data_IF_109730324913
#
_entry.id   IF_109730324913
#
_cell.length_a   1.000
_cell.length_b   1.000
_cell.length_c   1.000
_cell.angle_alpha   90.00
_cell.angle_beta   90.00
_cell.angle_gamma   90.00
#
_symmetry.space_group_name_H-M   'P 1'
#
loop_
_entity.id
_entity.type
_entity.pdbx_description
1 polymer ?
#
# COMPACT_ATOMS: atom_id res chain seq x y z
N UNK A 1 -18.92 -16.25 -4.28
CA UNK A 1 -18.47 -16.43 -2.84
C UNK A 1 -19.04 -15.69 -2.23
N UNK A 2 -19.64 -15.61 -0.72
CA UNK A 2 -20.17 -15.16 -0.13
C UNK A 2 -19.01 -14.08 0.59
N UNK A 3 -18.54 -12.73 0.83
CA UNK A 3 -18.06 -12.15 1.89
C UNK A 3 -18.57 -11.89 3.03
N UNK A 4 -18.48 -12.26 3.61
CA UNK A 4 -18.62 -12.21 5.46
C UNK A 4 -18.82 -10.61 5.62
N UNK A 5 -20.25 -10.39 5.72
CA UNK A 5 -20.41 -9.30 5.84
C UNK A 5 -19.81 -8.09 6.97
N UNK A 6 -17.86 -8.06 7.39
CA UNK A 6 -17.28 -7.22 8.14
C UNK A 6 -16.83 -6.28 7.48
N UNK A 7 -17.21 -5.18 7.83
CA UNK A 7 -16.57 -4.16 7.18
C UNK A 7 -14.93 -3.91 7.73
N UNK A 8 -13.89 -4.22 7.03
CA UNK A 8 -12.52 -3.98 7.42
C UNK A 8 -11.99 -3.24 7.98
N UNK A 9 -11.12 -2.76 9.40
CA UNK A 9 -10.63 -2.02 9.88
C UNK A 9 -9.21 -1.54 9.71
N UNK A 10 -8.53 -0.35 9.83
CA UNK A 10 -7.56 0.11 9.24
C UNK A 10 -6.59 0.35 10.05
N UNK A 11 -5.57 -0.25 10.75
CA UNK A 11 -4.37 -0.47 11.82
C UNK A 11 -3.13 0.35 11.86
N UNK A 12 -2.51 1.29 12.50
CA UNK A 12 -1.43 1.63 12.62
C UNK A 12 -0.74 0.58 13.43
N UNK A 13 0.41 0.36 12.47
CA UNK A 13 1.57 -0.35 13.45
C UNK A 13 2.60 0.35 13.41
N UNK A 14 2.83 0.26 15.02
CA UNK A 14 4.02 0.87 15.66
C UNK A 14 5.05 0.49 15.23
N UNK A 15 6.46 1.21 14.71
CA UNK A 15 7.81 1.01 14.43
C UNK A 15 7.81 0.10 15.50
N UNK A 16 7.91 -0.23 17.11
CA UNK A 16 8.33 -0.86 17.91
C UNK A 16 7.86 -2.14 17.66
N UNK A 17 6.73 -2.54 17.45
CA UNK A 17 6.05 -4.02 17.40
C UNK A 17 6.18 -4.47 16.17
N UNK A 18 7.10 -3.46 15.29
CA UNK A 18 6.79 -3.83 13.65
C UNK A 18 7.82 -5.65 13.34
N UNK A 19 8.60 -5.79 14.30
CA UNK A 19 9.53 -7.14 14.52
C UNK A 19 8.62 -8.40 14.63
N UNK A 20 6.96 -8.09 15.38
CA UNK A 20 5.97 -9.39 15.58
C UNK A 20 5.35 -9.31 14.55
N UNK A 21 5.05 -8.39 13.50
CA UNK A 21 4.03 -8.48 12.45
C UNK A 21 4.74 -8.54 11.23
N UNK A 22 6.22 -8.40 10.99
CA UNK A 22 6.92 -8.35 9.77
C UNK A 22 7.12 -10.04 9.15
N UNK A 23 7.18 -10.87 9.80
CA UNK A 23 7.20 -12.00 9.50
C UNK A 23 5.89 -12.33 8.31
N UNK A 24 4.77 -12.17 9.47
CA UNK A 24 3.60 -12.17 8.45
C UNK A 24 3.11 -11.42 6.70
N UNK A 25 3.65 -10.09 7.10
CA UNK A 25 3.48 -9.47 5.61
C UNK A 25 5.02 -9.07 4.87
N UNK A 26 6.12 -9.41 5.45
CA UNK A 26 7.16 -9.74 4.55
C UNK A 26 6.96 -10.48 3.33
N UNK A 27 6.39 -11.75 3.30
CA UNK A 27 5.96 -12.58 1.71
C UNK A 27 4.99 -11.48 1.28
N UNK A 28 4.27 -10.84 1.56
CA UNK A 28 3.38 -9.94 0.53
C UNK A 28 4.13 -8.86 -0.24
N UNK A 29 4.95 -8.05 0.81
CA UNK A 29 5.99 -6.97 0.53
C UNK A 29 6.75 -8.03 -0.65
N UNK A 30 7.39 -8.71 -0.90
CA UNK A 30 8.05 -9.47 -1.21
C UNK A 30 7.51 -9.97 -2.73
N UNK A 31 6.16 -10.14 -2.56
CA UNK A 31 5.13 -10.31 -3.92
C UNK A 31 4.85 -8.83 -4.61
N UNK A 32 4.85 -7.94 -4.06
CA UNK A 32 3.77 -6.73 -4.55
C UNK A 32 5.62 -5.72 -5.30
N UNK A 33 6.87 -6.26 -4.78
CA UNK A 33 8.00 -5.83 -5.77
C UNK A 33 8.58 -6.72 -6.50
N UNK A 34 8.17 -7.90 -6.29
CA UNK A 34 7.92 -8.83 -7.63
C UNK A 34 6.74 -8.55 -8.88
N UNK A 35 5.98 -8.03 -8.67
CA UNK A 35 4.75 -8.07 -9.32
C UNK A 35 4.67 -6.43 -10.15
N UNK A 36 5.12 -5.15 -9.37
CA UNK A 36 5.58 -4.62 -10.18
C UNK A 36 7.24 -4.10 -10.28
N UNK A 37 8.28 -5.57 -10.39
CA UNK A 37 9.49 -5.28 -10.99
C UNK A 37 10.49 -3.54 -9.92
N UNK A 38 9.78 -3.82 -8.61
CA UNK A 38 10.42 -2.75 -8.46
C UNK A 38 12.01 -3.21 -7.78
N UNK A 39 13.08 -2.08 -7.65
CA UNK A 39 14.07 -2.50 -7.71
C UNK A 39 14.83 -2.74 -6.27
N UNK A 40 14.58 -2.41 -5.03
CA UNK A 40 14.07 -2.28 -3.45
C UNK A 40 13.82 -3.00 -3.08
N UNK A 41 14.47 -4.09 -2.23
CA UNK A 41 14.21 -5.20 -1.10
C UNK A 41 13.09 -4.84 -0.54
N UNK A 42 12.36 -6.27 0.18
CA UNK A 42 11.74 -6.16 1.66
C UNK A 42 12.23 -5.28 2.57
N UNK A 43 13.23 -5.39 3.24
CA UNK A 43 14.43 -4.78 3.96
C UNK A 43 14.45 -3.48 4.20
N UNK A 44 14.48 -2.78 2.59
CA UNK A 44 14.53 -1.08 2.68
C UNK A 44 12.73 -0.95 3.00
N UNK A 45 11.96 -1.35 2.75
CA UNK A 45 10.00 -1.21 3.30
C UNK A 45 10.51 -1.13 4.96
N UNK A 46 11.15 -2.60 5.36
CA UNK A 46 11.43 -2.76 6.93
C UNK A 46 11.87 -1.47 7.67
N UNK A 47 13.27 -0.94 6.75
CA UNK A 47 14.17 -0.13 7.42
C UNK A 47 13.11 1.28 7.70
N UNK A 48 12.62 1.89 6.28
CA UNK A 48 11.82 2.98 6.33
C UNK A 48 10.80 2.86 7.53
N UNK A 49 10.53 1.77 7.61
CA UNK A 49 8.93 2.11 8.87
C UNK A 49 9.51 1.98 10.18
N UNK A 50 10.83 1.59 9.99
CA UNK A 50 11.78 0.91 11.53
C UNK A 50 12.55 3.08 11.85
N UNK A 51 12.53 3.56 10.72
CA UNK A 51 12.97 4.55 10.53
C UNK A 51 11.85 5.69 10.77
N UNK A 52 10.88 5.61 11.22
CA UNK A 52 9.89 6.12 10.99
C UNK A 52 9.54 7.00 9.85
N UNK A 53 10.30 7.03 8.71
CA UNK A 53 10.31 7.75 7.38
C UNK A 53 9.24 6.97 6.76
N UNK A 54 8.33 5.88 6.63
CA UNK A 54 7.18 5.34 6.62
C UNK A 54 6.66 5.13 7.42
N UNK A 55 4.71 4.49 7.40
CA UNK A 55 4.07 4.13 8.16
C UNK A 55 3.60 2.58 7.92
N UNK A 56 3.53 1.78 8.50
CA UNK A 56 2.50 0.27 7.59
C UNK A 56 1.35 0.64 8.62
N UNK A 57 0.57 -0.10 7.56
CA UNK A 57 -0.85 -0.26 8.24
C UNK A 57 -1.77 -1.43 8.05
N UNK A 58 -2.45 -2.59 8.63
CA UNK A 58 -2.62 -3.58 8.79
C UNK A 58 -4.62 -3.49 8.35
N UNK A 59 -4.60 -4.11 7.15
CA UNK A 59 -6.34 -4.58 6.91
C UNK A 59 -6.94 -5.52 7.98
N UNK A 60 -7.10 -5.06 8.81
CA UNK A 60 -8.14 -6.23 9.84
C UNK A 60 -9.62 -6.95 9.51
N UNK A 61 -9.84 -8.03 9.10
CA UNK A 61 -11.57 -8.26 9.31
C UNK A 61 -11.75 -8.21 10.78
N UNK A 62 -13.32 -8.15 11.12
CA UNK A 62 -13.54 -7.91 12.48
C UNK A 62 -13.38 -9.33 13.59
N UNK A 63 -12.92 -10.25 12.83
CA UNK A 63 -12.08 -11.35 13.84
C UNK A 63 -10.45 -11.29 14.09
N UNK A 64 -10.05 -9.69 13.73
CA UNK A 64 -8.45 -9.52 14.01
C UNK A 64 -7.98 -10.02 13.07
N UNK A 65 -8.31 -10.81 11.67
CA UNK A 65 -7.71 -11.19 11.30
C UNK A 65 -6.60 -10.75 10.12
N UNK A 66 -5.59 -10.71 9.93
CA UNK A 66 -4.98 -9.59 9.21
C UNK A 66 -5.18 -10.65 7.43
N UNK A 67 -5.55 -9.52 6.45
CA UNK A 67 -5.67 -9.47 5.18
C UNK A 67 -5.39 -8.92 3.87
N UNK A 68 -4.78 -8.07 4.64
CA UNK A 68 -3.76 -6.97 3.82
C UNK A 68 -3.15 -6.37 4.63
N UNK A 69 -1.85 -5.41 3.72
CA UNK A 69 -1.29 -4.70 4.32
C UNK A 69 -1.19 -2.91 3.13
N UNK A 70 -0.68 -1.49 3.61
CA UNK A 70 -0.74 -0.32 3.05
C UNK A 70 0.67 0.07 4.12
N UNK A 71 1.51 0.48 3.00
CA UNK A 71 2.95 1.25 2.96
C UNK A 71 2.42 2.63 2.60
N UNK A 72 2.72 3.66 3.33
CA UNK A 72 2.56 5.18 2.83
C UNK A 72 4.09 5.92 3.39
N UNK A 73 4.38 6.44 2.78
CA UNK A 73 5.27 7.67 2.62
C UNK A 73 5.22 8.96 2.92
N UNK A 74 5.27 9.94 4.15
CA UNK A 74 5.16 11.27 3.93
C UNK A 74 5.80 12.26 3.08
N UNK A 75 6.32 12.70 1.92
CA UNK A 75 7.08 13.12 0.87
C UNK A 75 7.11 14.92 0.88
N UNK A 76 7.22 14.78 1.99
CA UNK A 76 6.88 16.49 1.99
C UNK A 76 5.63 17.28 2.16
N UNK A 77 5.12 17.50 1.13
CA UNK A 77 3.32 17.70 0.98
C UNK A 77 2.82 16.74 0.40
N UNK A 78 3.53 16.05 -0.07
CA UNK A 78 3.14 14.20 -0.54
C UNK A 78 2.50 13.10 0.32
N UNK A 79 1.37 12.88 0.48
CA UNK A 79 1.47 11.55 0.89
C UNK A 79 1.55 10.64 -0.19
N UNK A 80 2.50 9.98 -0.13
CA UNK A 80 2.98 8.24 -1.22
C UNK A 80 2.44 7.45 -0.48
N UNK A 81 1.32 6.51 -1.38
CA UNK A 81 0.95 5.03 -0.96
C UNK A 81 1.87 4.51 -1.73
N UNK A 82 2.93 3.74 -1.13
CA UNK A 82 4.38 2.81 -1.46
C UNK A 82 3.99 1.96 -1.88
N UNK A 83 3.19 0.78 -1.29
CA UNK A 83 2.59 -0.35 -1.59
C UNK A 83 1.15 -0.71 -1.00
N UNK A 84 0.60 -1.46 -1.48
CA UNK A 84 -0.90 -1.62 -1.10
C UNK A 84 -0.72 -3.37 -1.58
N UNK A 85 -1.39 -4.13 -0.60
CA UNK A 85 -1.47 -5.46 -1.02
C UNK A 85 -2.71 -5.92 0.19
N UNK A 86 -3.78 -6.88 -0.54
CA UNK A 86 -4.70 -7.55 0.22
C UNK A 86 -4.52 -8.99 -0.37
N UNK A 87 -4.96 -9.80 0.65
CA UNK A 87 -4.96 -11.38 -0.14
C UNK A 87 -6.43 -11.75 -0.75
N UNK A 88 -6.26 -12.80 -1.28
CA UNK A 88 -7.20 -13.32 -2.39
C UNK A 88 -8.70 -13.29 -1.58
N UNK A 89 -9.62 -13.08 -2.34
CA UNK A 89 -11.16 -12.74 -2.22
C UNK A 89 -10.94 -11.08 -1.55
N UNK A 90 -10.11 -10.67 -0.44
CA UNK A 90 -10.58 -9.36 0.25
C UNK A 90 -9.48 -7.85 -0.93
N UNK A 91 -9.16 -7.89 -2.24
CA UNK A 91 -8.57 -7.08 -2.83
C UNK A 91 -9.68 -5.92 -3.16
N UNK A 92 -10.76 -6.01 -3.40
CA UNK A 92 -11.55 -4.99 -3.32
C UNK A 92 -11.91 -4.53 -2.19
N UNK A 93 -12.03 -5.03 -1.06
CA UNK A 93 -12.41 -4.42 0.43
C UNK A 93 -11.47 -3.86 0.83
N UNK A 94 -10.02 -4.42 0.78
CA UNK A 94 -8.51 -3.14 1.26
C UNK A 94 -8.39 -2.13 0.27
N UNK A 95 -8.86 -1.93 -0.97
CA UNK A 95 -8.84 -0.55 -1.27
C UNK A 95 -10.01 0.55 -0.98
N UNK A 96 -11.22 0.08 -0.83
CA UNK A 96 -12.48 0.73 -0.08
C UNK A 96 -12.58 0.88 1.20
N UNK A 97 -11.54 0.17 2.02
CA UNK A 97 -11.41 0.35 3.31
C UNK A 97 -10.00 1.57 3.04
N UNK A 98 -9.42 1.74 2.74
CA UNK A 98 -8.17 2.43 2.43
C UNK A 98 -8.96 3.90 1.66
N UNK A 99 -9.61 4.37 1.20
CA UNK A 99 -10.21 5.33 0.37
C UNK A 99 -11.24 5.87 1.78
N UNK A 100 -12.06 4.82 2.55
CA UNK A 100 -12.63 5.91 3.71
C UNK A 100 -11.61 6.54 4.99
N UNK A 101 -10.17 6.22 4.66
CA UNK A 101 -9.63 6.60 5.95
C UNK A 101 -8.31 7.73 5.35
N UNK A 102 -8.24 7.37 3.88
CA UNK A 102 -6.95 7.94 3.13
C UNK A 102 -6.89 9.48 3.58
N UNK A 103 -8.02 10.24 3.29
CA UNK A 103 -7.74 12.15 3.71
C UNK A 103 -7.50 12.34 5.15
N UNK A 104 -8.06 11.09 6.16
CA UNK A 104 -7.73 11.41 7.14
C UNK A 104 -6.42 11.59 7.74
N UNK A 105 -5.52 10.13 7.00
CA UNK A 105 -4.18 9.80 7.26
C UNK A 105 -3.38 10.98 6.50
N UNK A 106 -3.95 11.27 5.27
CA UNK A 106 -3.04 12.79 4.35
C UNK A 106 -2.93 13.94 5.48
N UNK A 107 -3.93 14.15 5.92
CA UNK A 107 -4.49 15.54 7.13
C UNK A 107 -3.10 15.09 7.80
N UNK A 108 -3.65 14.23 8.63
CA UNK A 108 -2.61 13.94 9.98
C UNK A 108 -1.00 14.19 9.70
N UNK A 109 -0.49 13.44 8.61
CA UNK A 109 1.03 13.97 7.74
C UNK A 109 1.04 15.10 7.26
N UNK A 110 0.24 16.16 7.35
CA UNK A 110 -0.02 17.62 6.06
C UNK A 110 0.23 18.00 5.10
N UNK A 111 -0.49 16.68 4.48
CA UNK A 111 -0.20 16.49 3.08
C UNK A 111 -1.22 16.87 2.40
N UNK A 112 -0.56 18.07 1.13
CA UNK A 112 -2.33 18.44 0.08
C UNK A 112 -2.22 17.56 -1.09
N UNK A 113 -1.70 16.44 -1.11
CA UNK A 113 -1.97 15.71 -2.02
C UNK A 113 -1.51 13.88 -2.01
N UNK A 114 -2.54 12.75 -2.52
CA UNK A 114 -1.73 11.52 -2.67
C UNK A 114 -1.31 11.25 -3.67
N UNK A 115 0.14 10.47 -3.72
CA UNK A 115 -0.03 9.79 -4.75
C UNK A 115 0.26 8.35 -4.78
N UNK A 116 0.38 7.92 -5.53
CA UNK A 116 0.73 6.31 -6.24
C UNK A 116 0.81 5.92 -7.03
N UNK A 117 2.15 4.75 -7.33
CA UNK A 117 2.83 4.41 -8.79
C UNK A 117 2.26 2.88 -9.03
N UNK A 118 2.48 2.76 -9.74
CA UNK A 118 3.04 1.12 -10.32
C UNK A 118 2.57 0.88 -11.81
N UNK A 119 3.31 -0.09 -12.29
CA UNK A 119 3.49 -0.36 -13.56
C UNK A 119 2.24 -1.52 -14.15
N UNK A 120 1.31 -1.60 -13.23
CA UNK A 120 0.42 -2.49 -13.35
C UNK A 120 -1.11 -1.83 -13.88
N UNK A 121 -1.09 -2.08 -15.25
CA UNK A 121 -2.24 -1.66 -15.60
C UNK A 121 -3.43 -1.43 -14.75
N UNK A 122 -3.66 -2.92 -14.37
CA UNK A 122 -5.10 -2.88 -13.31
C UNK A 122 -5.53 -2.18 -12.26
N UNK A 123 -4.69 -1.06 -12.47
CA UNK A 123 -4.83 -0.43 -10.88
C UNK A 123 -5.36 1.14 -11.38
N UNK A 124 -5.45 1.26 -12.63
CA UNK A 124 -5.74 2.54 -13.20
C UNK A 124 -7.50 2.85 -12.90
N UNK A 125 -8.17 1.59 -13.40
CA UNK A 125 -9.48 1.66 -13.07
C UNK A 125 -9.84 1.37 -11.75
N UNK A 126 -8.98 0.73 -10.82
CA UNK A 126 -9.48 0.82 -8.78
C UNK A 126 -9.15 2.43 -8.74
N UNK A 127 -8.18 2.67 -9.11
CA UNK A 127 -7.47 4.38 -8.37
C UNK A 127 -8.96 5.75 -8.98
N UNK A 128 -9.37 5.27 -10.11
CA UNK A 128 -10.42 6.31 -10.76
C UNK A 128 -11.47 6.27 -9.60
N UNK A 129 -12.30 5.14 -9.62
CA UNK A 129 -13.13 5.14 -8.58
C UNK A 129 -12.51 5.70 -7.38
N UNK A 130 -11.70 5.59 -6.68
CA UNK A 130 -11.52 6.35 -5.53
C UNK A 130 -10.61 7.81 -5.35
N UNK A 131 -11.03 8.63 -6.79
CA UNK A 131 -10.45 9.26 -6.61
C UNK A 131 -9.48 10.17 -7.27
N UNK A 132 -8.48 9.40 -7.67
CA UNK A 132 -7.43 9.77 -8.28
C UNK A 132 -7.19 9.95 -9.55
N UNK A 133 -6.39 10.85 -10.43
CA UNK A 133 -6.26 11.46 -11.65
C UNK A 133 -5.08 10.61 -12.20
N UNK A 134 -4.58 10.38 -13.42
CA UNK A 134 -3.07 10.31 -13.43
C UNK A 134 -3.06 11.76 -13.71
N UNK A 135 -1.51 11.93 -13.48
CA UNK A 135 -0.38 12.81 -13.56
C UNK A 135 0.62 13.24 -14.40
N UNK A 136 1.16 11.38 -15.03
CA UNK A 136 2.28 11.33 -15.83
C UNK A 136 2.17 10.20 -15.76
N UNK A 137 2.34 9.90 -17.39
CA UNK A 137 2.81 8.73 -17.81
C UNK A 137 4.07 8.61 -17.95
N UNK A 138 4.96 7.35 -17.79
CA UNK A 138 6.10 6.73 -18.46
C UNK A 138 5.99 5.56 -19.38
N UNK A 139 6.41 6.46 -20.51
CA UNK A 139 7.30 5.57 -21.58
C UNK A 139 8.64 4.67 -21.64
N UNK A 140 8.84 3.58 -21.77
CA UNK A 140 10.69 3.05 -21.83
C UNK A 140 10.23 1.85 -22.91
N UNK A 141 11.07 2.23 -23.45
CA UNK A 141 11.84 0.60 -24.70
C UNK A 141 13.21 0.58 -24.02
N UNK A 142 13.07 -1.02 -24.23
CA UNK A 142 14.19 -1.96 -23.93
C UNK A 142 15.52 -1.60 -25.55
N UNK A 143 16.86 -1.53 -24.39
CA UNK A 143 17.71 -1.53 -26.06
C UNK A 143 18.28 -2.76 -26.36
N UNK A 144 18.35 -3.04 -27.17
CA UNK A 144 18.90 -4.49 -27.27
C UNK A 144 20.46 -4.63 -27.35
N UNK A 145 21.16 -4.56 -26.56
CA UNK A 145 22.25 -5.24 -26.34
C UNK A 145 22.95 -6.55 -27.26
N UNK A 146 23.54 -6.39 -28.42
CA UNK A 146 24.34 -7.09 -28.99
C UNK A 146 25.23 -8.25 -28.35
#
# INVERSE_FOLDING_TARGET
>A
MSHADGKLTLEWVSPHVLGDVWPIIRPWVERVISKAQEPYLAEDVFYEIKAANARLFLFLTPEKEIVGHVVIQPLGKTLHLWQIFGVAGHSADVVLCLNEHLDAIAAGEFAKEITFSSPRKGWCKWLETIGFTPKSVVYQRELKHG
#
